data_IF_999889038406
#
_entry.id   IF_999889038406
#
_cell.length_a   1.000
_cell.length_b   1.000
_cell.length_c   1.000
_cell.angle_alpha   90.00
_cell.angle_beta   90.00
_cell.angle_gamma   90.00
#
_symmetry.space_group_name_H-M   'P 1'
#
loop_
_entity.id
_entity.type
_entity.pdbx_description
1 polymer ?
#
# COMPACT_ATOMS: atom_id res chain seq x y z
N UNK A 1 25.48 24.76 19.86
CA UNK A 1 23.85 23.36 20.40
C UNK A 1 24.37 22.18 19.40
N UNK A 2 24.77 20.99 19.53
CA UNK A 2 24.51 20.01 18.59
C UNK A 2 22.92 19.81 18.91
N UNK A 3 21.98 20.09 18.12
CA UNK A 3 20.47 19.57 18.03
C UNK A 3 20.41 18.11 18.55
N UNK A 4 20.07 17.73 19.30
CA UNK A 4 19.31 15.95 19.70
C UNK A 4 18.79 15.63 18.31
N UNK A 5 19.14 14.45 18.55
CA UNK A 5 18.12 13.78 16.92
C UNK A 5 17.18 13.15 17.44
N UNK A 6 15.83 13.74 16.91
CA UNK A 6 14.95 12.56 17.22
C UNK A 6 14.22 11.88 16.12
N UNK A 7 13.96 10.80 16.16
CA UNK A 7 13.53 10.01 14.33
C UNK A 7 11.86 10.61 13.91
N UNK A 8 11.51 10.90 14.62
CA UNK A 8 9.93 11.26 14.34
C UNK A 8 10.04 12.89 13.64
N UNK A 9 11.30 13.58 13.96
CA UNK A 9 10.99 14.87 13.15
C UNK A 9 12.73 14.75 12.39
N UNK A 10 13.27 14.38 12.51
CA UNK A 10 14.78 14.44 11.83
C UNK A 10 14.74 13.63 10.46
N UNK A 11 14.90 13.57 9.33
CA UNK A 11 15.56 12.52 8.27
C UNK A 11 16.09 11.66 8.40
N UNK A 12 15.99 10.63 8.40
CA UNK A 12 17.31 9.28 8.68
C UNK A 12 16.93 8.33 7.73
N UNK A 13 17.76 7.26 7.61
CA UNK A 13 17.93 5.82 6.94
C UNK A 13 17.75 4.64 7.99
N UNK A 14 17.08 3.84 7.56
CA UNK A 14 16.62 2.87 7.58
C UNK A 14 17.14 1.14 7.31
N UNK A 15 17.55 0.53 7.62
CA UNK A 15 18.34 -0.83 7.19
C UNK A 15 17.37 -1.80 6.80
N UNK A 16 17.01 -2.30 5.63
CA UNK A 16 16.32 -3.73 5.73
C UNK A 16 17.12 -4.83 5.55
N UNK A 17 17.43 -5.69 6.60
CA UNK A 17 18.56 -6.83 6.04
C UNK A 17 17.55 -7.78 5.29
N UNK A 18 16.08 -7.96 5.32
CA UNK A 18 15.87 -8.90 4.47
C UNK A 18 16.15 -9.12 2.73
N UNK A 19 16.58 -7.31 2.29
CA UNK A 19 16.88 -7.54 1.01
C UNK A 19 18.17 -6.41 0.71
N UNK A 20 18.81 -6.08 1.67
CA UNK A 20 20.14 -5.71 1.91
C UNK A 20 19.67 -4.28 1.28
N UNK A 21 19.11 -3.32 1.80
CA UNK A 21 18.68 -1.98 1.12
C UNK A 21 18.29 -1.24 2.62
N UNK A 22 18.74 0.36 2.13
CA UNK A 22 18.18 1.36 2.87
C UNK A 22 17.35 1.95 2.56
N UNK A 23 16.05 2.36 3.37
CA UNK A 23 14.96 3.32 3.23
C UNK A 23 14.82 4.66 4.10
N UNK A 24 14.88 5.84 2.99
CA UNK A 24 14.92 6.64 3.14
C UNK A 24 13.69 7.65 4.26
N UNK A 25 13.70 7.85 5.34
CA UNK A 25 12.78 7.82 6.20
C UNK A 25 12.43 9.68 6.07
N UNK A 26 11.59 10.51 6.05
CA UNK A 26 11.34 12.06 5.87
C UNK A 26 9.81 12.27 6.76
N UNK A 27 10.16 12.47 7.85
CA UNK A 27 8.89 12.07 8.68
C UNK A 27 7.83 13.36 7.89
N UNK A 28 8.32 14.53 7.64
CA UNK A 28 7.08 15.48 6.94
C UNK A 28 6.38 15.54 5.72
N UNK A 29 6.81 14.54 5.17
CA UNK A 29 6.57 14.75 3.80
C UNK A 29 5.82 14.27 3.12
N UNK A 30 4.75 13.87 4.05
CA UNK A 30 3.14 13.96 3.57
C UNK A 30 2.36 15.39 4.05
N UNK A 31 3.54 16.43 4.52
CA UNK A 31 2.15 17.70 4.94
C UNK A 31 2.58 18.55 3.78
N UNK A 32 3.16 18.39 2.72
CA UNK A 32 3.25 18.88 1.40
C UNK A 32 1.62 18.67 0.77
N UNK A 33 1.20 19.92 0.52
CA UNK A 33 -0.19 20.16 0.16
C UNK A 33 -0.22 18.62 -1.22
N UNK A 34 -1.09 17.91 -1.20
CA UNK A 34 -1.44 16.79 -2.38
C UNK A 34 -2.48 17.56 -3.44
N UNK A 35 -1.91 17.88 -4.40
CA UNK A 35 -2.62 18.26 -5.94
C UNK A 35 -2.70 17.86 -6.67
N UNK A 36 -2.28 15.99 -7.03
CA UNK A 36 -1.83 15.14 -8.22
C UNK A 36 -3.25 14.31 -7.98
N UNK A 37 -2.75 12.98 -8.13
CA UNK A 37 -3.73 11.60 -8.61
C UNK A 37 -4.60 11.23 -7.20
N UNK A 38 -5.75 11.33 -7.39
CA UNK A 38 -6.61 10.62 -5.96
C UNK A 38 -7.46 9.54 -6.74
N UNK A 39 -6.80 8.56 -6.17
CA UNK A 39 -7.56 6.90 -6.13
C UNK A 39 -8.77 6.59 -6.11
N UNK A 40 -9.41 5.93 -6.94
CA UNK A 40 -10.91 5.51 -6.38
C UNK A 40 -10.86 4.69 -5.38
N UNK A 41 -11.75 5.04 -4.15
CA UNK A 41 -12.34 3.60 -3.53
C UNK A 41 -13.05 2.86 -4.15
N UNK A 42 -12.84 1.22 -4.54
CA UNK A 42 -13.88 0.53 -4.41
C UNK A 42 -14.47 0.58 -3.56
N UNK A 43 -15.96 0.71 -3.87
CA UNK A 43 -17.34 1.07 -3.30
C UNK A 43 -18.50 0.05 -3.64
N UNK A 44 -18.03 -1.05 -4.41
CA UNK A 44 -19.17 -1.68 -5.25
C UNK A 44 -18.85 -2.87 -4.09
N UNK A 45 -20.25 -3.04 -3.61
CA UNK A 45 -20.74 -4.26 -3.12
C UNK A 45 -21.03 -5.67 -3.87
N UNK A 46 -20.06 -6.50 -4.01
CA UNK A 46 -19.90 -7.12 -4.68
C UNK A 46 -21.07 -8.28 -4.39
N UNK A 47 -21.49 -9.17 -4.90
CA UNK A 47 -22.79 -10.35 -5.03
C UNK A 47 -21.76 -11.04 -3.67
N UNK A 48 -22.92 -11.81 -2.73
CA UNK A 48 -21.76 -13.44 -2.23
C UNK A 48 -21.65 -14.58 -3.43
N UNK A 49 -22.79 -14.18 -4.25
CA UNK A 49 -22.42 -15.09 -5.01
C UNK A 49 -22.42 -14.38 -7.11
N UNK A 50 -21.87 -14.77 -8.00
CA UNK A 50 -21.48 -14.42 -9.08
C UNK A 50 -21.61 -16.11 -10.05
N UNK A 51 -22.65 -15.94 -10.96
CA UNK A 51 -22.71 -16.79 -11.90
C UNK A 51 -21.98 -16.89 -12.76
N UNK A 52 -21.40 -15.78 -13.38
CA UNK A 52 -20.31 -15.47 -14.80
C UNK A 52 -18.75 -15.55 -13.71
N UNK A 53 -18.75 -15.99 -12.16
CA UNK A 53 -17.82 -15.53 -11.53
C UNK A 53 -16.81 -16.82 -11.55
N UNK A 54 -15.67 -17.42 -12.25
CA UNK A 54 -15.38 -18.36 -12.58
C UNK A 54 -14.29 -19.10 -11.14
N UNK A 55 -13.98 -18.04 -10.12
CA UNK A 55 -13.47 -18.69 -8.68
C UNK A 55 -14.50 -18.90 -7.86
N UNK A 56 -15.81 -18.45 -8.23
CA UNK A 56 -17.12 -19.01 -7.59
C UNK A 56 -17.55 -20.57 -7.47
N UNK A 57 -18.19 -20.86 -6.05
CA UNK A 57 -18.05 -22.03 -6.08
C UNK A 57 -19.09 -22.66 -7.09
N UNK A 58 -19.40 -23.95 -7.42
CA UNK A 58 -19.87 -24.69 -8.37
C UNK A 58 -19.95 -24.31 -9.32
N UNK A 59 -19.34 -22.87 -10.43
CA UNK A 59 -19.12 -22.44 -11.62
C UNK A 59 -17.91 -23.13 -12.09
N UNK A 60 -17.97 -22.92 -13.83
CA UNK A 60 -16.99 -23.52 -14.33
C UNK A 60 -15.82 -22.57 -14.33
N UNK A 61 -14.72 -23.54 -14.10
CA UNK A 61 -13.06 -22.67 -13.83
C UNK A 61 -13.03 -22.17 -15.32
N UNK A 62 -11.72 -21.40 -15.94
CA UNK A 62 -11.27 -21.33 -16.95
C UNK A 62 -10.37 -21.98 -17.61
N UNK A 63 -9.92 -23.34 -16.47
CA UNK A 63 -9.31 -24.46 -17.55
C UNK A 63 -9.67 -25.46 -17.61
N UNK A 64 -11.62 -25.07 -17.17
CA UNK A 64 -12.12 -25.97 -17.25
C UNK A 64 -11.94 -27.32 -16.77
N UNK A 65 -13.14 -28.10 -15.73
CA UNK A 65 -12.82 -29.00 -14.56
C UNK A 65 -11.78 -30.29 -15.02
#
# INVERSE_FOLDING_TARGET
>A
MTALFEPTEHPHRRYNPLIDQWVLVSPHRAKRPWQGQQEKVNEEQKPSYDPTCYLCPSNKRITGN
#
